data_IF_256613662381
#
_entry.id   IF_256613662381
#
_cell.length_a   1.000
_cell.length_b   1.000
_cell.length_c   1.000
_cell.angle_alpha   90.00
_cell.angle_beta   90.00
_cell.angle_gamma   90.00
#
_symmetry.space_group_name_H-M   'P 1'
#
loop_
_entity.id
_entity.type
_entity.pdbx_description
1 polymer ?
#
# COMPACT_ATOMS: atom_id res chain seq x y z
N UNK A 1 -42.22 8.06 -6.67
CA UNK A 1 -41.32 7.87 -5.23
C UNK A 1 -41.17 6.91 -4.55
N UNK A 2 -40.28 6.32 -4.10
CA UNK A 2 -39.40 5.65 -3.67
C UNK A 2 -37.65 5.23 -3.82
N UNK A 3 -37.06 6.29 -3.86
CA UNK A 3 -36.61 6.11 -2.86
C UNK A 3 -34.74 5.00 -2.73
N UNK A 4 -33.90 5.82 -3.59
CA UNK A 4 -32.92 5.25 -2.92
C UNK A 4 -31.99 4.20 -1.78
N UNK A 5 -31.58 3.68 -1.92
CA UNK A 5 -30.08 2.90 -1.28
C UNK A 5 -29.93 1.68 -1.78
N UNK A 6 -28.50 2.24 -1.96
CA UNK A 6 -27.29 2.26 -1.06
C UNK A 6 -26.83 0.47 -0.96
N UNK A 7 -26.08 0.20 -1.85
CA UNK A 7 -25.27 -1.59 -1.16
C UNK A 7 -23.57 -0.84 -0.83
N UNK A 8 -23.97 -0.47 0.52
CA UNK A 8 -22.59 -0.08 1.49
C UNK A 8 -21.71 -2.16 1.53
N UNK A 9 -20.75 -1.84 0.85
CA UNK A 9 -19.63 -3.37 1.42
C UNK A 9 -20.04 -3.75 3.00
N UNK A 10 -20.65 -2.84 3.75
CA UNK A 10 -20.35 -3.17 4.91
C UNK A 10 -21.10 -4.20 5.97
N UNK A 11 -21.85 -5.09 4.92
CA UNK A 11 -22.94 -6.06 5.37
C UNK A 11 -22.18 -7.57 5.83
N UNK A 12 -20.76 -8.02 5.37
CA UNK A 12 -20.47 -8.92 5.24
C UNK A 12 -19.24 -9.41 6.44
N UNK A 13 -19.32 -8.24 7.28
CA UNK A 13 -18.24 -8.45 8.53
C UNK A 13 -18.96 -8.00 9.65
N UNK A 14 -20.03 -9.04 10.04
CA UNK A 14 -20.48 -8.88 11.59
C UNK A 14 -21.30 -9.38 12.10
N UNK A 15 -20.81 -11.17 12.14
CA UNK A 15 -21.60 -12.06 12.40
C UNK A 15 -20.08 -12.67 13.08
N UNK A 16 -19.63 -12.73 14.17
CA UNK A 16 -19.04 -13.86 14.78
C UNK A 16 -18.70 -13.23 16.54
N UNK A 17 -19.40 -13.63 17.03
CA UNK A 17 -19.09 -13.24 19.13
C UNK A 17 -18.64 -14.83 19.73
N UNK A 18 -17.41 -14.76 20.11
CA UNK A 18 -17.02 -15.98 20.94
C UNK A 18 -15.60 -15.68 20.57
N UNK A 19 -14.76 -15.57 21.77
CA UNK A 19 -13.64 -16.13 21.88
C UNK A 19 -13.41 -17.16 22.35
N UNK A 20 -12.93 -17.99 21.51
CA UNK A 20 -12.35 -19.31 21.52
C UNK A 20 -11.01 -19.33 21.26
N UNK A 21 -9.77 -19.42 22.13
CA UNK A 21 -8.29 -19.66 21.33
C UNK A 21 -8.60 -20.52 20.33
N UNK A 22 -7.66 -20.64 19.78
CA UNK A 22 -7.00 -21.60 18.52
C UNK A 22 -6.90 -22.72 19.06
N UNK A 23 -7.87 -23.59 18.80
CA UNK A 23 -7.18 -25.52 19.26
C UNK A 23 -6.07 -25.50 18.95
N UNK A 24 -5.82 -26.55 20.36
CA UNK A 24 -4.42 -27.12 20.38
C UNK A 24 -3.32 -28.08 19.24
N UNK A 25 -4.44 -27.95 18.85
CA UNK A 25 -3.76 -28.76 17.05
C UNK A 25 -3.97 -27.84 15.95
N UNK A 26 -3.54 -26.73 15.55
CA UNK A 26 -3.75 -26.13 14.81
C UNK A 26 -2.15 -25.30 14.20
N UNK A 27 -1.46 -26.24 13.90
CA UNK A 27 0.12 -25.61 12.95
C UNK A 27 0.02 -24.44 12.97
N UNK A 28 0.90 -23.47 13.13
CA UNK A 28 0.81 -21.93 12.89
C UNK A 28 0.77 -21.90 11.41
N UNK A 29 -0.27 -20.80 10.69
CA UNK A 29 -0.24 -20.68 10.08
C UNK A 29 1.15 -19.96 9.04
N UNK A 30 0.83 -20.17 7.56
CA UNK A 30 2.29 -20.32 7.39
C UNK A 30 2.97 -18.83 7.30
N UNK A 31 3.71 -18.51 8.04
CA UNK A 31 4.33 -17.65 8.65
C UNK A 31 5.46 -17.24 6.90
N UNK A 32 5.16 -16.46 6.00
CA UNK A 32 6.32 -16.05 5.09
C UNK A 32 7.69 -15.77 5.83
N UNK A 33 8.41 -17.11 5.87
CA UNK A 33 10.36 -16.97 5.79
C UNK A 33 10.63 -15.97 5.12
N UNK A 34 10.06 -14.95 4.64
CA UNK A 34 10.71 -14.33 3.53
C UNK A 34 12.47 -13.82 4.12
N UNK A 35 13.08 -14.23 3.17
CA UNK A 35 14.93 -14.08 3.96
C UNK A 35 15.27 -12.39 3.28
N UNK A 36 15.71 -11.94 4.17
CA UNK A 36 16.07 -10.56 4.04
C UNK A 36 14.99 -9.11 4.06
N UNK A 37 13.73 -9.72 3.67
CA UNK A 37 12.79 -8.76 3.94
C UNK A 37 13.14 -7.43 5.24
N UNK A 38 12.92 -6.17 4.93
CA UNK A 38 13.20 -4.96 5.76
C UNK A 38 11.43 -4.09 5.11
N UNK A 39 11.24 -4.02 6.57
CA UNK A 39 9.52 -3.38 6.58
C UNK A 39 9.77 -2.18 6.82
N UNK A 40 9.05 -1.08 5.92
CA UNK A 40 9.47 0.07 6.20
C UNK A 40 8.48 0.77 6.67
N UNK A 41 8.43 1.27 7.91
CA UNK A 41 6.88 1.96 8.63
C UNK A 41 6.29 3.06 7.47
N UNK A 42 5.06 3.05 7.37
CA UNK A 42 4.87 3.86 6.94
C UNK A 42 4.38 5.40 8.11
N UNK A 43 4.96 6.17 8.10
CA UNK A 43 5.05 7.36 8.47
C UNK A 43 4.00 8.76 8.43
N UNK A 44 3.88 9.29 9.33
CA UNK A 44 3.07 10.97 8.80
C UNK A 44 3.82 11.86 8.01
N UNK A 45 5.01 11.48 8.30
CA UNK A 45 6.10 12.76 7.11
C UNK A 45 5.50 12.32 5.75
N UNK A 46 6.34 10.84 5.45
CA UNK A 46 5.81 9.51 4.33
C UNK A 46 4.67 9.84 3.95
N UNK A 47 3.79 9.58 4.25
CA UNK A 47 1.75 10.19 3.85
C UNK A 47 1.79 11.56 3.70
N UNK A 48 2.68 12.69 3.94
CA UNK A 48 2.58 13.96 3.74
C UNK A 48 3.42 13.79 2.48
N UNK A 49 4.12 13.65 2.19
CA UNK A 49 5.23 13.55 1.01
C UNK A 49 4.11 12.39 -0.18
N UNK A 50 3.86 11.54 0.40
CA UNK A 50 3.12 10.85 -1.13
C UNK A 50 2.01 12.44 -1.39
N UNK A 51 1.21 12.58 -0.36
CA UNK A 51 0.28 13.26 -0.62
C UNK A 51 0.14 14.43 -1.55
N UNK A 52 2.13 15.07 -1.33
CA UNK A 52 2.50 16.31 -1.98
C UNK A 52 2.97 15.66 -3.55
N UNK A 53 3.57 14.41 -3.74
CA UNK A 53 3.77 13.92 -5.08
C UNK A 53 2.36 13.63 -6.00
N UNK A 54 1.39 13.49 -5.52
CA UNK A 54 0.06 13.25 -5.34
C UNK A 54 -0.68 14.57 -6.45
N UNK A 55 -0.33 15.72 -5.58
CA UNK A 55 -1.03 17.05 -6.47
C UNK A 55 -0.10 17.57 -7.06
N UNK A 56 0.88 17.47 -7.06
CA UNK A 56 2.51 18.15 -7.51
C UNK A 56 2.16 17.28 -9.62
N UNK A 57 1.64 16.11 -9.34
CA UNK A 57 1.73 15.19 -10.43
C UNK A 57 0.09 15.26 -11.07
N UNK A 58 -0.55 16.10 -10.09
CA UNK A 58 -2.58 16.17 -10.62
C UNK A 58 -2.57 15.08 -10.47
N UNK A 59 -2.37 13.84 -10.04
CA UNK A 59 -3.18 12.84 -9.38
C UNK A 59 -3.93 12.51 -8.58
N UNK A 60 -5.13 11.72 -8.47
CA UNK A 60 -6.13 11.65 -7.41
C UNK A 60 -6.41 10.19 -7.41
N UNK A 61 -6.95 10.14 -6.09
CA UNK A 61 -8.23 8.61 -5.93
C UNK A 61 -6.96 7.75 -5.31
N UNK A 62 -7.80 6.55 -4.61
CA UNK A 62 -7.03 5.26 -4.59
C UNK A 62 -6.12 4.70 -5.04
N UNK A 63 -6.63 4.63 -6.52
CA UNK A 63 -5.48 4.02 -7.50
C UNK A 63 -4.25 4.48 -7.49
N UNK A 64 -3.55 5.42 -7.02
CA UNK A 64 -2.16 5.90 -7.36
C UNK A 64 -1.49 6.10 -5.73
N UNK A 65 -2.05 5.85 -4.43
CA UNK A 65 -2.09 5.80 -3.38
C UNK A 65 -0.82 5.40 -2.72
N UNK A 66 -1.05 3.62 -3.47
CA UNK A 66 -0.19 3.05 -3.20
C UNK A 66 1.45 3.45 -3.78
N UNK A 67 1.11 3.39 -5.11
CA UNK A 67 2.45 4.28 -5.93
C UNK A 67 2.98 5.22 -5.40
N UNK A 68 2.67 6.08 -5.06
CA UNK A 68 2.58 7.93 -4.30
C UNK A 68 3.46 7.44 -2.84
N UNK A 69 3.10 6.89 -2.06
CA UNK A 69 3.69 5.81 -0.72
C UNK A 69 5.04 5.25 -1.24
N UNK A 70 5.04 4.11 -2.05
CA UNK A 70 6.14 3.83 -2.34
C UNK A 70 7.26 4.77 -2.61
N UNK A 71 6.72 5.80 -3.65
CA UNK A 71 7.80 6.46 -4.13
C UNK A 71 8.68 7.68 -3.25
N UNK A 72 7.37 7.67 -2.30
CA UNK A 72 8.03 8.67 -1.07
C UNK A 72 9.20 8.24 0.10
N UNK A 73 8.75 6.29 -0.16
CA UNK A 73 9.92 5.86 1.20
C UNK A 73 10.87 5.75 -0.22
N UNK A 74 11.03 5.71 -1.47
CA UNK A 74 12.43 6.00 -2.27
C UNK A 74 12.91 7.46 -2.55
N UNK A 75 11.96 7.99 -2.59
CA UNK A 75 12.41 9.43 -2.58
C UNK A 75 13.25 9.94 -0.91
N UNK A 76 12.45 9.83 0.21
CA UNK A 76 13.17 9.54 1.33
C UNK A 76 14.39 8.76 2.07
N UNK A 77 14.89 7.86 0.87
CA UNK A 77 16.20 6.91 1.26
C UNK A 77 17.48 7.76 0.80
N UNK A 78 18.40 8.03 1.29
CA UNK A 78 19.60 8.38 0.68
C UNK A 78 20.13 8.05 0.35
N UNK A 79 20.37 6.91 -0.44
CA UNK A 79 21.00 5.29 -0.98
C UNK A 79 19.63 5.31 -2.57
N UNK A 80 20.17 4.58 -3.58
CA UNK A 80 19.74 4.49 -5.14
C UNK A 80 18.70 3.06 -4.91
N UNK A 81 17.67 3.94 -4.74
CA UNK A 81 16.51 2.41 -4.57
C UNK A 81 16.04 2.11 -6.31
N UNK A 82 15.96 0.58 -6.11
CA UNK A 82 15.53 0.33 -7.01
C UNK A 82 14.32 -0.14 -6.92
N UNK A 83 13.00 0.42 -7.90
CA UNK A 83 11.43 -0.06 -7.65
C UNK A 83 11.38 -1.41 -8.85
N UNK A 84 11.38 -2.31 -8.08
CA UNK A 84 10.58 -3.40 -9.08
C UNK A 84 9.01 -3.41 -9.12
N UNK A 85 8.48 -3.47 -10.51
CA UNK A 85 6.83 -2.96 -10.21
C UNK A 85 6.61 -4.12 -11.86
N UNK A 86 5.42 -4.82 -12.03
CA UNK A 86 4.98 -5.06 -13.16
C UNK A 86 4.39 -3.68 -13.65
N UNK A 87 4.24 -2.82 -13.86
CA UNK A 87 3.33 -1.26 -13.99
C UNK A 87 4.03 -0.55 -13.12
N UNK A 88 5.15 0.63 -14.80
CA UNK A 88 5.94 1.39 -13.73
C UNK A 88 5.69 2.72 -14.36
N UNK A 89 4.80 2.74 -14.97
CA UNK A 89 4.04 3.72 -15.40
C UNK A 89 3.93 5.46 -14.53
N UNK A 90 3.05 4.71 -13.65
CA UNK A 90 2.58 5.52 -12.39
C UNK A 90 4.20 6.14 -11.55
N UNK A 91 5.07 5.24 -11.37
CA UNK A 91 5.87 5.30 -10.63
C UNK A 91 7.43 6.17 -11.44
N UNK A 92 7.27 5.87 -12.56
CA UNK A 92 7.98 6.77 -13.26
C UNK A 92 7.87 8.47 -13.28
N UNK A 93 6.33 8.64 -13.63
CA UNK A 93 5.56 10.06 -12.98
C UNK A 93 6.47 10.64 -11.95
N UNK A 94 5.71 9.78 -10.79
CA UNK A 94 5.94 9.76 -9.24
C UNK A 94 7.42 9.84 -8.62
N UNK A 95 8.64 9.55 -9.36
CA UNK A 95 9.52 9.31 -8.75
C UNK A 95 10.66 10.52 -9.54
N UNK A 96 10.07 11.03 -10.57
CA UNK A 96 10.51 12.29 -11.52
C UNK A 96 11.97 12.26 -11.50
N UNK A 97 12.37 10.79 -12.33
CA UNK A 97 14.08 9.81 -12.28
C UNK A 97 14.40 10.40 -10.81
N UNK A 98 14.10 9.97 -10.07
CA UNK A 98 15.06 10.33 -8.42
C UNK A 98 15.02 8.96 -8.18
N UNK A 99 14.44 8.01 -8.63
CA UNK A 99 14.60 6.48 -8.34
C UNK A 99 14.78 5.50 -9.44
N UNK A 100 15.02 4.38 -9.44
CA UNK A 100 15.24 3.52 -10.62
C UNK A 100 14.33 2.30 -10.86
N UNK A 101 12.97 2.44 -11.86
CA UNK A 101 12.21 1.75 -12.13
C UNK A 101 11.93 0.74 -13.02
N UNK A 102 12.21 -0.49 -12.26
CA UNK A 102 12.22 -1.69 -13.00
C UNK A 102 11.56 -2.06 -13.56
N UNK A 103 10.65 -2.73 -14.66
CA UNK A 103 9.75 -3.35 -15.17
C UNK A 103 10.47 -4.75 -14.99
N UNK A 104 9.18 -5.77 -14.00
CA UNK A 104 9.25 -7.11 -13.86
C UNK A 104 7.71 -7.88 -14.70
#
# INVERSE_FOLDING_TARGET
>A
HAQSRGHTWTDHVRRHPGRGGPPPDQPPGPGVTLSRLVVEPVTEPIARHAAALLADAGLHGHTYAINAMLSAIALATPVLVAILTSDPEDLTVLCGGRATVIKV
#
